data_IF_902706491572
#
_entry.id   IF_902706491572
#
_cell.length_a   1.000
_cell.length_b   1.000
_cell.length_c   1.000
_cell.angle_alpha   90.00
_cell.angle_beta   90.00
_cell.angle_gamma   90.00
#
_symmetry.space_group_name_H-M   'P 1'
#
loop_
_entity.id
_entity.type
_entity.pdbx_description
1 polymer ?
#
# COMPACT_ATOMS: atom_id res chain seq x y z
N UNK A 1 22.23 -14.72 0.98
CA UNK A 1 20.94 -15.31 0.92
C UNK A 1 21.07 -16.43 -0.26
N UNK A 2 19.94 -16.90 -0.18
CA UNK A 2 20.47 -18.11 -1.32
C UNK A 2 19.36 -17.47 -2.46
N UNK A 3 20.25 -17.24 -4.12
CA UNK A 3 19.62 -16.67 -5.12
C UNK A 3 18.15 -16.52 -5.25
N UNK A 4 17.32 -17.44 -5.35
CA UNK A 4 15.88 -17.42 -5.51
C UNK A 4 15.69 -16.70 -4.32
N UNK A 5 15.87 -16.97 -2.32
CA UNK A 5 15.21 -15.95 -1.71
C UNK A 5 15.52 -14.48 -1.91
N UNK A 6 16.98 -14.31 -2.47
CA UNK A 6 16.98 -12.54 -2.68
C UNK A 6 16.37 -12.29 -3.73
N UNK A 7 16.24 -12.55 -5.02
CA UNK A 7 15.21 -12.56 -5.84
C UNK A 7 13.93 -12.03 -5.34
N UNK A 8 13.24 -13.25 -4.73
CA UNK A 8 11.65 -12.80 -3.77
C UNK A 8 11.62 -11.89 -2.88
N UNK A 9 12.74 -11.36 -2.04
CA UNK A 9 12.68 -10.48 -1.34
C UNK A 9 12.79 -9.01 -1.90
N UNK A 10 13.62 -9.06 -3.26
CA UNK A 10 13.32 -8.00 -4.00
C UNK A 10 12.18 -8.05 -4.52
N UNK A 11 11.38 -8.75 -5.47
CA UNK A 11 10.16 -8.42 -6.30
C UNK A 11 9.32 -7.83 -4.97
N UNK A 12 9.11 -8.81 -3.52
CA UNK A 12 7.96 -8.10 -2.62
C UNK A 12 8.41 -6.66 -2.41
N UNK A 13 9.76 -6.18 -2.21
CA UNK A 13 10.04 -4.64 -2.42
C UNK A 13 9.64 -4.09 -3.51
N UNK A 14 9.64 -4.74 -4.36
CA UNK A 14 9.16 -4.05 -5.22
C UNK A 14 7.60 -3.32 -5.40
N UNK A 15 7.01 -4.33 -5.28
CA UNK A 15 5.42 -4.28 -4.73
C UNK A 15 5.29 -3.71 -3.56
N UNK A 16 5.88 -3.41 -2.56
CA UNK A 16 5.89 -2.14 -1.29
C UNK A 16 5.54 -1.01 -1.86
N UNK A 17 6.90 -0.74 -2.47
CA UNK A 17 7.26 0.75 -2.97
C UNK A 17 5.65 1.30 -4.33
N UNK A 18 5.49 -0.05 -5.30
CA UNK A 18 4.31 0.65 -6.18
C UNK A 18 3.16 0.91 -4.82
N UNK A 19 2.76 -0.08 -4.29
CA UNK A 19 1.60 0.67 -3.31
C UNK A 19 1.89 1.67 -1.84
N UNK A 20 3.26 2.09 -1.90
CA UNK A 20 3.28 3.08 -1.25
C UNK A 20 3.26 4.61 -2.15
N UNK A 21 3.47 4.59 -3.41
CA UNK A 21 3.16 5.52 -4.26
C UNK A 21 2.01 5.75 -4.73
N UNK A 22 1.23 4.27 -5.22
CA UNK A 22 -0.34 4.49 -4.99
C UNK A 22 -0.82 5.43 -3.86
N UNK A 23 -0.66 5.00 -2.62
CA UNK A 23 -1.04 5.74 -1.12
C UNK A 23 -0.93 6.95 -0.98
N UNK A 24 0.08 7.38 -1.92
CA UNK A 24 0.69 8.97 -1.61
C UNK A 24 -0.50 9.78 -2.85
N UNK A 25 -0.45 9.18 -4.21
CA UNK A 25 -1.44 9.43 -5.20
C UNK A 25 -2.74 9.50 -4.37
N UNK A 26 -3.20 8.71 -3.69
CA UNK A 26 -4.58 8.46 -3.45
C UNK A 26 -4.74 9.80 -2.40
N UNK A 27 -3.92 10.53 -1.14
CA UNK A 27 -3.89 11.03 -0.23
C UNK A 27 -3.56 12.47 -1.43
N UNK A 28 -3.05 13.00 -2.39
CA UNK A 28 -3.25 14.00 -3.31
C UNK A 28 -4.39 14.23 -3.83
N UNK A 29 -5.25 12.45 -4.37
CA UNK A 29 -6.89 13.00 -4.75
C UNK A 29 -7.85 13.49 -3.60
N UNK A 30 -7.19 13.01 -2.63
CA UNK A 30 -8.26 13.39 -1.38
C UNK A 30 -8.25 14.35 -0.69
N UNK A 31 -7.06 15.20 -1.03
CA UNK A 31 -6.51 16.66 -0.54
C UNK A 31 -7.39 17.55 -1.81
N UNK A 32 -7.23 16.98 -3.14
CA UNK A 32 -8.29 17.69 -4.26
C UNK A 32 -9.55 17.66 -4.10
N UNK A 33 -10.20 16.63 -3.75
CA UNK A 33 -11.70 16.32 -3.06
C UNK A 33 -11.84 17.56 -2.18
N UNK A 34 -11.08 17.42 -0.87
CA UNK A 34 -11.41 18.45 0.05
C UNK A 34 -11.82 19.47 -0.19
N UNK A 35 -10.64 20.47 -1.10
CA UNK A 35 -10.41 21.45 -1.81
C UNK A 35 -12.20 21.68 -2.42
N UNK A 36 -12.17 20.79 -3.44
CA UNK A 36 -13.91 20.59 -4.01
C UNK A 36 -14.78 21.07 -3.27
N UNK A 37 -15.01 20.03 -2.24
CA UNK A 37 -15.62 20.63 -1.08
C UNK A 37 -16.06 22.01 -0.57
N UNK A 38 -14.77 22.28 -0.04
CA UNK A 38 -14.68 23.92 0.38
C UNK A 38 -15.74 24.88 -0.80
N UNK A 39 -14.91 24.95 -1.62
CA UNK A 39 -15.69 25.87 -3.20
C UNK A 39 -16.37 25.55 -3.02
N UNK A 40 -17.42 24.35 -2.59
CA UNK A 40 -18.81 23.37 -3.32
C UNK A 40 -19.52 24.39 -2.28
N UNK A 41 -18.58 24.30 -1.10
CA UNK A 41 -20.16 24.33 0.76
C UNK A 41 -20.10 25.98 0.34
N UNK A 42 -19.43 27.01 0.09
CA UNK A 42 -19.98 27.97 -0.24
C UNK A 42 -21.02 28.57 -1.14
N UNK A 43 -21.41 27.37 -1.66
CA UNK A 43 -22.66 27.58 -2.93
C UNK A 43 -23.94 26.26 -2.46
N UNK A 44 -25.34 26.61 -2.61
CA UNK A 44 -26.36 25.78 -2.14
C UNK A 44 -26.39 24.12 -2.91
N UNK A 45 -25.44 24.06 -3.57
CA UNK A 45 -24.91 23.06 -4.04
C UNK A 45 -24.75 21.54 -3.05
N UNK A 46 -25.33 21.02 -2.34
CA UNK A 46 -25.60 20.34 -1.37
C UNK A 46 -25.01 18.88 -1.93
N UNK A 47 -25.78 18.07 -3.53
CA UNK A 47 -25.44 16.92 -3.49
C UNK A 47 -24.32 16.77 -4.43
N UNK A 48 -23.51 17.93 -4.60
CA UNK A 48 -21.70 17.82 -5.50
C UNK A 48 -20.78 17.75 -3.79
N UNK A 49 -21.57 18.05 -3.12
CA UNK A 49 -20.89 17.68 -1.86
C UNK A 49 -20.52 16.04 -1.02
N UNK A 50 -22.05 15.88 -1.34
CA UNK A 50 -21.80 14.34 -0.93
C UNK A 50 -21.29 13.50 -2.13
N UNK A 51 -21.46 13.86 -3.40
CA UNK A 51 -20.97 12.88 -4.41
C UNK A 51 -18.94 12.91 -4.12
N UNK A 52 -18.42 14.22 -3.80
CA UNK A 52 -16.96 14.36 -3.32
C UNK A 52 -16.58 13.52 -2.20
N UNK A 53 -17.54 13.21 -1.26
CA UNK A 53 -17.75 12.67 0.03
C UNK A 53 -17.22 11.31 0.01
N UNK A 54 -18.17 10.79 -1.76
CA UNK A 54 -18.29 9.39 -1.46
C UNK A 54 -16.62 9.11 -2.70
N UNK A 55 -16.23 9.99 -3.07
CA UNK A 55 -15.01 9.75 -4.03
C UNK A 55 -14.25 9.65 -2.60
N UNK A 56 -13.84 10.35 -1.83
CA UNK A 56 -13.02 9.95 -0.77
C UNK A 56 -13.11 9.28 0.38
N UNK A 57 -13.92 8.54 0.62
CA UNK A 57 -14.66 7.08 1.14
C UNK A 57 -13.49 6.26 0.60
N UNK A 58 -14.03 6.18 -1.29
CA UNK A 58 -13.24 5.29 -2.09
C UNK A 58 -11.91 5.46 -2.12
N UNK A 59 -11.11 6.47 -1.85
CA UNK A 59 -9.51 6.31 -1.85
C UNK A 59 -9.40 6.01 -0.33
N UNK A 60 -10.02 6.02 0.82
CA UNK A 60 -9.64 5.40 2.18
C UNK A 60 -9.90 3.80 1.62
N UNK A 61 -10.85 3.52 1.42
CA UNK A 61 -10.94 1.90 1.26
C UNK A 61 -9.91 1.63 0.22
N UNK A 62 -9.05 2.18 -1.06
CA UNK A 62 -8.45 1.96 -1.74
C UNK A 62 -7.21 1.56 -0.78
N UNK A 63 -6.74 2.50 -0.36
CA UNK A 63 -5.47 2.85 0.93
C UNK A 63 -5.65 2.07 1.91
N UNK A 64 -6.68 1.49 2.36
CA UNK A 64 -6.74 -0.16 3.04
C UNK A 64 -6.01 -0.77 1.91
N UNK A 65 -7.27 -1.36 1.11
CA UNK A 65 -6.50 -2.47 0.69
C UNK A 65 -5.08 -2.24 0.21
N UNK A 66 -4.12 -1.45 -0.04
CA UNK A 66 -3.13 -0.52 -0.59
C UNK A 66 -1.74 -1.18 0.79
N UNK A 67 -2.20 -0.98 1.73
CA UNK A 67 -1.89 -1.35 3.18
C UNK A 67 -1.63 -2.62 3.47
N UNK A 68 -3.06 -3.37 3.18
CA UNK A 68 -3.02 -4.39 3.11
C UNK A 68 -1.88 -5.65 2.28
N UNK A 69 -1.57 -4.88 1.14
CA UNK A 69 -0.64 -5.23 0.43
C UNK A 69 0.79 -5.13 0.66
N UNK A 70 0.75 -4.58 1.61
CA UNK A 70 2.05 -4.23 1.95
C UNK A 70 2.47 -4.65 2.87
N UNK A 71 1.62 -4.95 4.11
CA UNK A 71 1.35 -6.21 5.10
C UNK A 71 1.94 -7.39 4.73
N UNK A 72 0.90 -7.81 3.67
CA UNK A 72 1.14 -9.22 3.13
C UNK A 72 2.65 -9.45 2.32
N UNK A 73 3.21 -8.39 1.73
CA UNK A 73 4.64 -8.85 0.98
C UNK A 73 5.28 -8.23 2.50
N UNK A 74 5.73 -7.67 2.87
CA UNK A 74 6.51 -7.45 4.50
C UNK A 74 6.39 -9.06 5.09
N UNK A 75 5.31 -9.36 5.33
CA UNK A 75 5.32 -10.70 5.89
C UNK A 75 5.71 -12.27 5.18
N UNK A 76 5.74 -11.99 3.59
CA UNK A 76 6.50 -12.97 2.96
C UNK A 76 7.92 -12.67 2.95
N UNK A 77 8.41 -11.39 2.79
CA UNK A 77 9.84 -11.29 3.14
C UNK A 77 9.89 -11.70 4.70
N UNK A 78 9.73 -11.65 5.62
CA UNK A 78 9.98 -12.49 7.25
C UNK A 78 10.03 -13.97 6.94
N UNK A 79 9.24 -14.47 6.42
CA UNK A 79 9.46 -15.57 5.89
C UNK A 79 10.21 -16.36 5.19
N UNK A 80 10.54 -15.27 3.99
CA UNK A 80 11.79 -16.51 3.28
C UNK A 80 13.31 -15.85 3.97
N UNK A 81 13.09 -14.36 4.48
CA UNK A 81 14.67 -14.61 5.61
C UNK A 81 14.72 -15.83 6.77
N UNK A 82 13.89 -15.96 7.27
CA UNK A 82 13.73 -17.30 8.51
C UNK A 82 13.56 -18.89 7.55
N UNK A 83 13.29 -18.75 6.39
CA UNK A 83 13.53 -20.21 5.68
C UNK A 83 15.34 -20.25 5.39
N UNK A 84 15.88 -19.03 4.46
CA UNK A 84 17.34 -18.62 4.77
C UNK A 84 17.72 -18.97 5.63
N UNK A 85 17.82 -18.71 6.83
CA UNK A 85 18.57 -18.77 7.92
C UNK A 85 18.54 -20.54 8.09
N UNK A 86 17.21 -20.96 8.05
CA UNK A 86 16.86 -23.02 8.53
C UNK A 86 18.04 -23.05 6.99
N UNK A 87 18.28 -22.79 5.83
CA UNK A 87 18.57 -23.30 4.94
C UNK A 87 20.45 -23.26 5.47
N UNK A 88 20.70 -22.53 5.33
CA UNK A 88 22.34 -21.88 6.31
C UNK A 88 22.40 -22.65 7.47
N UNK A 89 21.79 -22.97 8.11
CA UNK A 89 21.66 -24.04 9.65
C UNK A 89 22.37 -25.36 9.16
N UNK A 90 21.73 -25.54 8.26
CA UNK A 90 21.32 -27.05 7.78
C UNK A 90 22.43 -27.49 6.75
N UNK A 91 22.97 -26.49 5.88
CA UNK A 91 24.28 -26.37 5.29
C UNK A 91 25.83 -26.64 6.41
N UNK A 92 25.27 -26.14 7.07
CA UNK A 92 26.51 -25.87 8.31
C UNK A 92 26.77 -27.46 9.15
N UNK A 93 25.64 -28.06 9.09
CA UNK A 93 25.75 -29.12 9.89
C UNK A 93 25.45 -30.44 9.12
N UNK A 94 25.61 -30.42 8.17
CA UNK A 94 25.94 -31.26 7.04
C UNK A 94 27.22 -31.30 6.48
#
# INVERSE_FOLDING_TARGET
>A
MVKGVKDFVIDAKKIIKKEKIKINELHEEIAEYEALICVIGQTEAAGHVKYYREKINQCYSKIESSLENIKNSQDRIATMKAIDKIIKRSERNA
#
